data_IF_384025406288
#
_entry.id   IF_384025406288
#
_cell.length_a   1.000
_cell.length_b   1.000
_cell.length_c   1.000
_cell.angle_alpha   90.00
_cell.angle_beta   90.00
_cell.angle_gamma   90.00
#
_symmetry.space_group_name_H-M   'P 1'
#
loop_
_entity.id
_entity.type
_entity.pdbx_description
1 polymer ?
#
# COMPACT_ATOMS: atom_id res chain seq x y z
N UNK A 1 -2.34 -13.14 -8.69
CA UNK A 1 -2.44 -13.19 -10.07
C UNK A 1 -1.91 -15.35 -10.12
N UNK A 2 -0.97 -15.67 -10.07
CA UNK A 2 -0.38 -17.11 -9.88
C UNK A 2 -1.11 -18.26 -9.99
N UNK A 3 -1.72 -18.15 -8.51
CA UNK A 3 -2.90 -18.72 -8.27
C UNK A 3 -4.02 -18.79 -9.63
N UNK A 4 -4.26 -17.99 -9.64
CA UNK A 4 -5.21 -18.04 -11.53
C UNK A 4 -4.98 -18.78 -12.11
N UNK A 5 -3.44 -18.54 -12.24
CA UNK A 5 -2.59 -18.86 -13.42
C UNK A 5 -2.42 -20.36 -13.06
N UNK A 6 -2.74 -20.90 -11.96
CA UNK A 6 -1.99 -22.56 -11.79
C UNK A 6 -3.50 -22.71 -11.90
N UNK A 7 -4.52 -22.55 -11.60
CA UNK A 7 -5.58 -23.43 -11.78
C UNK A 7 -6.06 -23.16 -13.39
N UNK A 8 -5.87 -22.35 -13.72
CA UNK A 8 -6.01 -22.48 -15.62
C UNK A 8 -5.52 -22.76 -16.41
N UNK A 9 -4.28 -22.97 -15.88
CA UNK A 9 -3.14 -24.04 -16.80
C UNK A 9 -3.62 -25.57 -17.04
N UNK A 10 -4.09 -26.23 -16.10
CA UNK A 10 -4.98 -27.43 -15.62
C UNK A 10 -6.10 -27.62 -16.12
N UNK A 11 -6.58 -26.49 -17.02
CA UNK A 11 -8.08 -26.28 -17.76
C UNK A 11 -8.86 -26.86 -17.95
N UNK A 12 -8.78 -28.38 -18.72
CA UNK A 12 -9.14 -29.28 -19.28
C UNK A 12 -10.13 -30.15 -18.19
N UNK A 13 -9.83 -29.83 -16.99
CA UNK A 13 -10.53 -31.03 -15.72
C UNK A 13 -11.81 -30.15 -15.12
N UNK A 14 -11.34 -28.99 -15.29
CA UNK A 14 -12.29 -27.53 -14.05
C UNK A 14 -13.54 -27.09 -14.94
N UNK A 15 -14.75 -27.95 -14.99
CA UNK A 15 -16.24 -27.35 -15.14
C UNK A 15 -16.27 -25.44 -15.38
N UNK A 16 -15.48 -24.88 -13.59
CA UNK A 16 -16.51 -23.77 -13.67
C UNK A 16 -15.60 -22.91 -14.09
N UNK A 17 -14.29 -23.01 -14.96
CA UNK A 17 -13.41 -22.06 -15.61
C UNK A 17 -14.47 -21.54 -17.03
N UNK A 18 -14.98 -22.63 -17.69
CA UNK A 18 -15.88 -22.44 -18.72
C UNK A 18 -17.29 -21.62 -17.90
N UNK A 19 -17.85 -21.42 -16.84
CA UNK A 19 -18.76 -20.43 -16.48
C UNK A 19 -18.27 -19.19 -16.23
N UNK A 20 -16.87 -18.95 -16.14
CA UNK A 20 -16.84 -17.03 -15.78
C UNK A 20 -16.69 -16.50 -16.92
N UNK A 21 -17.77 -15.27 -16.88
CA UNK A 21 -17.82 -14.46 -17.75
C UNK A 21 -17.33 -13.22 -17.30
N UNK A 22 -16.88 -12.60 -16.20
CA UNK A 22 -16.22 -11.23 -16.15
C UNK A 22 -14.84 -11.71 -15.05
N UNK A 23 -14.16 -11.26 -15.61
CA UNK A 23 -12.58 -11.36 -14.90
C UNK A 23 -12.10 -10.00 -14.58
N UNK A 24 -11.74 -9.33 -13.19
CA UNK A 24 -10.96 -8.41 -12.86
C UNK A 24 -10.22 -8.06 -12.24
N UNK A 25 -8.71 -7.40 -13.27
CA UNK A 25 -7.89 -7.97 -13.10
C UNK A 25 -7.36 -6.37 -12.40
N UNK A 26 -7.53 -6.12 -10.89
CA UNK A 26 -7.02 -4.81 -10.12
C UNK A 26 -5.68 -5.19 -9.76
N UNK A 27 -4.84 -3.78 -9.71
CA UNK A 27 -4.23 -3.31 -9.95
C UNK A 27 -2.81 -3.33 -11.69
N UNK A 28 -3.22 -3.33 -12.00
CA UNK A 28 -2.90 -4.47 -13.91
C UNK A 28 -1.82 -3.56 -13.85
N UNK A 29 -1.27 -2.50 -13.39
CA UNK A 29 0.08 -1.84 -13.49
C UNK A 29 1.60 -2.49 -13.05
N UNK A 30 1.09 -3.67 -12.72
CA UNK A 30 1.96 -4.74 -12.33
C UNK A 30 2.44 -5.34 -13.54
N UNK A 31 1.77 -4.96 -14.50
CA UNK A 31 2.67 -5.31 -15.71
C UNK A 31 3.88 -5.11 -15.85
N UNK A 32 4.24 -3.97 -15.75
CA UNK A 32 5.56 -3.45 -15.55
C UNK A 32 6.53 -3.98 -14.71
N UNK A 33 6.07 -5.09 -13.24
CA UNK A 33 6.90 -5.14 -12.46
C UNK A 33 7.33 -6.91 -13.58
N UNK A 34 8.17 -7.37 -12.00
CA UNK A 34 8.19 -8.79 -12.51
C UNK A 34 7.28 -10.06 -12.66
N UNK A 35 5.91 -9.65 -11.76
CA UNK A 35 4.31 -10.28 -11.75
C UNK A 35 3.76 -10.41 -12.59
N UNK A 36 4.09 -8.80 -13.73
CA UNK A 36 3.56 -8.86 -15.39
C UNK A 36 3.54 -9.93 -16.44
N UNK A 37 4.53 -11.07 -16.10
CA UNK A 37 3.97 -12.24 -16.99
C UNK A 37 2.97 -13.06 -16.94
N UNK A 38 2.87 -13.17 -15.71
CA UNK A 38 1.67 -14.03 -15.00
C UNK A 38 0.33 -13.96 -15.30
N UNK A 39 0.25 -12.28 -15.68
CA UNK A 39 -0.92 -11.50 -15.77
C UNK A 39 -0.86 -11.55 -17.19
N UNK A 40 0.07 -11.28 -18.33
CA UNK A 40 -0.16 -11.38 -19.41
C UNK A 40 -0.34 -13.02 -19.73
N UNK A 41 0.01 -13.80 -19.36
CA UNK A 41 -0.49 -15.48 -19.56
C UNK A 41 -1.79 -15.57 -19.49
N UNK A 42 -2.45 -15.05 -17.94
CA UNK A 42 -3.68 -14.58 -17.89
C UNK A 42 -4.62 -14.41 -18.93
N UNK A 43 -4.63 -13.21 -19.06
CA UNK A 43 -4.95 -12.17 -20.72
C UNK A 43 -5.06 -12.85 -21.81
N UNK A 44 -4.02 -13.58 -21.90
CA UNK A 44 -3.69 -13.99 -23.20
C UNK A 44 -4.72 -15.21 -23.51
N UNK A 45 -4.24 -16.38 -22.34
CA UNK A 45 -5.23 -17.31 -22.54
C UNK A 45 -6.91 -17.15 -22.26
N UNK A 46 -6.76 -16.11 -21.50
CA UNK A 46 -8.93 -15.77 -21.72
C UNK A 46 -8.88 -15.59 -22.89
N UNK A 47 -8.51 -14.43 -23.35
CA UNK A 47 -8.49 -13.56 -25.33
C UNK A 47 -8.88 -15.15 -26.11
N UNK A 48 -7.39 -16.10 -26.00
CA UNK A 48 -7.62 -17.29 -26.62
C UNK A 48 -8.57 -18.23 -26.48
N UNK A 49 -9.47 -18.28 -25.34
CA UNK A 49 -10.57 -19.25 -24.95
C UNK A 49 -11.91 -18.52 -25.72
N UNK A 50 -11.86 -16.84 -25.40
CA UNK A 50 -12.83 -16.32 -25.93
C UNK A 50 -13.34 -16.78 -27.54
N UNK A 51 -12.20 -16.63 -28.13
CA UNK A 51 -11.38 -16.86 -29.47
C UNK A 51 -12.31 -18.18 -30.15
N UNK A 52 -11.29 -18.68 -29.34
CA UNK A 52 -11.90 -20.46 -29.54
C UNK A 52 -13.37 -21.08 -29.53
N UNK A 53 -14.12 -20.50 -28.43
CA UNK A 53 -15.37 -20.99 -27.62
C UNK A 53 -16.58 -19.93 -28.38
N UNK A 54 -16.32 -18.25 -28.39
CA UNK A 54 -17.16 -17.69 -28.88
C UNK A 54 -18.09 -17.62 -27.45
N UNK A 55 -17.55 -17.93 -26.56
CA UNK A 55 -17.73 -17.33 -25.24
C UNK A 55 -17.24 -16.00 -24.94
N UNK A 56 -18.01 -14.77 -24.77
CA UNK A 56 -17.80 -13.90 -24.47
C UNK A 56 -17.14 -13.98 -22.64
N UNK A 57 -15.77 -13.27 -22.23
CA UNK A 57 -15.37 -12.75 -21.31
C UNK A 57 -15.53 -11.22 -21.29
N UNK A 58 -15.75 -10.69 -20.04
CA UNK A 58 -15.94 -9.49 -19.82
C UNK A 58 -14.26 -9.25 -18.83
N UNK A 59 -13.39 -8.54 -19.45
CA UNK A 59 -12.27 -7.84 -19.21
C UNK A 59 -12.50 -6.37 -18.48
N UNK A 60 -12.45 -6.55 -17.09
CA UNK A 60 -12.51 -5.46 -16.43
C UNK A 60 -11.01 -5.07 -16.03
N UNK A 61 -10.42 -4.27 -16.07
CA UNK A 61 -8.88 -3.49 -15.83
C UNK A 61 -9.10 -2.40 -15.12
N UNK A 62 -8.17 -2.65 -13.74
CA UNK A 62 -8.29 -1.58 -12.60
C UNK A 62 -6.81 -1.05 -12.76
N UNK A 63 -6.52 0.28 -12.75
CA UNK A 63 -4.75 0.50 -12.51
C UNK A 63 -4.67 1.51 -11.99
N UNK A 64 -3.72 1.85 -11.09
CA UNK A 64 -3.22 3.49 -10.73
C UNK A 64 -3.18 4.05 -12.01
N UNK A 65 -3.24 5.18 -12.28
CA UNK A 65 -2.73 6.20 -13.03
C UNK A 65 -1.22 6.34 -13.71
N UNK A 66 -1.25 5.60 -14.67
CA UNK A 66 0.06 5.34 -15.96
C UNK A 66 0.29 6.27 -16.78
N UNK A 67 1.42 7.00 -17.22
CA UNK A 67 1.39 7.42 -18.41
C UNK A 67 1.26 6.63 -19.40
N UNK A 68 1.42 5.35 -19.63
CA UNK A 68 1.28 4.45 -20.25
C UNK A 68 0.10 3.35 -20.89
N UNK A 69 -0.91 4.05 -20.22
CA UNK A 69 -2.20 3.43 -20.13
C UNK A 69 -2.99 3.15 -21.50
N UNK A 70 -2.52 3.62 -22.81
CA UNK A 70 -2.71 3.46 -24.29
C UNK A 70 -2.29 2.30 -24.74
N UNK A 71 -0.87 1.88 -24.12
CA UNK A 71 -0.65 0.47 -24.34
C UNK A 71 -1.36 -0.98 -23.55
N UNK A 72 -1.44 -0.82 -22.37
CA UNK A 72 -2.58 -1.46 -21.38
C UNK A 72 -4.16 -1.52 -22.32
N UNK A 73 -4.25 -0.34 -23.00
CA UNK A 73 -6.00 -0.31 -23.41
C UNK A 73 -5.49 -1.49 -24.40
N UNK A 74 -5.06 -1.18 -25.19
CA UNK A 74 -4.13 -2.08 -26.26
C UNK A 74 -3.74 -3.26 -26.30
N UNK A 75 -3.40 -3.76 -25.36
CA UNK A 75 -3.02 -5.13 -24.88
C UNK A 75 -4.24 -5.54 -24.54
N UNK A 76 -5.31 -4.81 -23.53
CA UNK A 76 -6.64 -5.57 -23.43
C UNK A 76 -7.49 -5.80 -23.85
N UNK A 77 -7.01 -5.31 -25.68
CA UNK A 77 -8.43 -4.67 -26.71
C UNK A 77 -9.52 -4.32 -26.28
N UNK A 78 -9.73 -3.54 -25.10
CA UNK A 78 -10.44 -2.12 -25.18
C UNK A 78 -10.69 -1.31 -25.85
N UNK A 79 -11.49 -1.16 -26.31
CA UNK A 79 -12.90 -0.15 -27.18
C UNK A 79 -12.48 1.25 -26.66
N UNK A 80 -12.65 2.22 -27.49
CA UNK A 80 -12.48 3.89 -27.18
C UNK A 80 -13.87 4.60 -26.10
N UNK A 81 -14.42 3.57 -26.12
CA UNK A 81 -15.66 3.83 -25.14
C UNK A 81 -15.46 3.05 -23.99
N UNK A 82 -14.20 2.02 -23.95
CA UNK A 82 -14.35 1.50 -22.42
C UNK A 82 -13.00 2.18 -21.89
N UNK A 83 -12.42 2.96 -22.24
CA UNK A 83 -10.72 3.62 -21.89
C UNK A 83 -11.10 4.76 -20.58
N UNK A 84 -11.06 4.22 -19.77
CA UNK A 84 -11.27 5.61 -18.79
C UNK A 84 -9.86 5.96 -18.13
N UNK A 85 -9.55 7.18 -18.28
CA UNK A 85 -8.47 7.37 -17.43
C UNK A 85 -8.31 9.04 -16.74
N UNK A 86 -8.30 9.35 -15.45
CA UNK A 86 -8.57 10.08 -14.28
C UNK A 86 -7.01 10.51 -13.76
N UNK A 87 -6.95 11.71 -13.80
CA UNK A 87 -5.62 12.11 -13.74
C UNK A 87 -5.72 12.05 -11.82
N UNK A 88 -4.50 12.67 -11.04
CA UNK A 88 -4.54 12.78 -10.05
C UNK A 88 -5.80 13.66 -8.91
N UNK A 89 -6.27 14.61 -10.34
CA UNK A 89 -7.48 15.65 -9.73
C UNK A 89 -8.93 15.11 -9.47
N UNK A 90 -8.73 13.94 -9.77
CA UNK A 90 -9.95 13.02 -9.58
C UNK A 90 -9.98 12.41 -7.94
N UNK A 91 -9.18 12.30 -7.70
CA UNK A 91 -9.25 12.25 -5.94
C UNK A 91 -9.48 12.63 -5.09
N UNK A 92 -11.07 12.11 -4.54
CA UNK A 92 -11.80 12.70 -3.82
C UNK A 92 -11.00 13.61 -2.42
N UNK A 93 -9.90 12.90 -2.17
CA UNK A 93 -8.95 13.33 -1.02
C UNK A 93 -7.85 13.82 -2.12
N UNK A 94 -7.64 15.26 -2.36
CA UNK A 94 -6.22 16.11 -2.47
C UNK A 94 -4.89 15.18 -2.05
N UNK A 95 -3.78 15.04 -2.76
CA UNK A 95 -3.06 14.52 -2.46
C UNK A 95 -1.66 15.36 -2.18
N UNK A 96 -1.35 16.22 -1.15
CA UNK A 96 0.00 16.56 -1.03
C UNK A 96 1.04 15.78 -0.96
N UNK A 97 2.38 16.06 -1.58
CA UNK A 97 3.08 15.45 -1.70
C UNK A 97 4.57 16.20 -1.31
N UNK A 98 5.39 15.80 -0.69
CA UNK A 98 6.71 16.43 0.08
C UNK A 98 8.04 15.15 -0.03
N UNK A 99 8.37 15.71 -0.94
CA UNK A 99 10.01 14.85 -1.02
C UNK A 99 11.08 15.31 -0.36
N UNK A 100 12.07 14.75 0.60
CA UNK A 100 12.95 15.30 1.26
C UNK A 100 14.11 14.19 1.00
N UNK A 101 15.13 14.73 -0.08
CA UNK A 101 16.21 14.19 -0.41
C UNK A 101 17.32 14.35 0.61
N UNK A 102 17.62 13.08 1.17
CA UNK A 102 19.26 12.95 1.83
C UNK A 102 20.51 12.80 1.17
N UNK A 103 21.33 13.94 0.77
CA UNK A 103 22.58 13.84 0.33
C UNK A 103 23.64 12.78 1.13
N UNK A 104 23.42 13.36 2.70
CA UNK A 104 24.69 12.42 3.11
C UNK A 104 25.15 10.76 2.86
N UNK A 105 26.31 10.59 2.69
CA UNK A 105 26.71 9.46 2.25
C UNK A 105 27.52 8.68 3.06
N UNK A 106 27.89 9.08 3.97
CA UNK A 106 27.77 7.92 5.74
C UNK A 106 26.67 7.30 6.40
N UNK A 107 26.41 6.26 6.34
CA UNK A 107 25.35 5.50 5.94
C UNK A 107 24.56 5.81 8.24
N UNK A 108 26.12 6.47 8.98
CA UNK A 108 25.43 6.25 10.22
C UNK A 108 24.63 7.81 10.26
N UNK A 109 25.47 8.79 9.88
CA UNK A 109 24.83 10.18 9.75
C UNK A 109 23.83 10.23 8.91
N UNK A 110 23.35 9.66 7.70
CA UNK A 110 22.20 9.71 7.01
C UNK A 110 21.10 9.44 8.02
N UNK A 111 21.07 8.20 8.79
CA UNK A 111 20.29 7.48 9.52
C UNK A 111 19.62 8.70 10.75
N UNK A 112 21.06 9.04 11.13
CA UNK A 112 20.31 10.12 12.23
C UNK A 112 19.68 11.48 11.73
N UNK A 113 20.38 11.75 10.83
CA UNK A 113 19.13 12.84 10.06
C UNK A 113 17.90 12.71 9.44
N UNK A 114 17.92 11.42 8.85
CA UNK A 114 16.22 10.49 8.81
C UNK A 114 15.32 10.28 9.68
N UNK A 115 15.97 9.96 11.12
CA UNK A 115 15.28 9.97 12.04
C UNK A 115 14.64 11.78 12.75
N UNK A 116 15.55 12.51 12.46
CA UNK A 116 15.41 13.94 12.70
C UNK A 116 14.27 14.40 12.30
N UNK A 117 14.38 14.36 11.04
CA UNK A 117 13.90 14.65 10.06
C UNK A 117 12.44 14.25 9.81
N UNK A 118 12.33 13.02 10.55
CA UNK A 118 11.18 12.27 10.63
C UNK A 118 10.33 12.34 12.00
N UNK A 119 11.14 12.89 12.70
CA UNK A 119 10.21 13.66 14.45
C UNK A 119 10.44 15.02 13.58
N UNK A 120 11.26 15.68 13.07
CA UNK A 120 10.06 17.35 13.10
C UNK A 120 8.74 16.96 12.23
N UNK A 121 8.74 16.27 11.06
CA UNK A 121 7.37 15.69 10.30
C UNK A 121 6.06 15.13 11.29
N UNK A 122 6.64 14.16 12.22
CA UNK A 122 5.39 13.93 12.92
C UNK A 122 4.95 14.96 13.74
N UNK A 123 6.08 16.07 14.96
CA UNK A 123 5.49 16.64 15.35
C UNK A 123 4.57 17.48 14.42
N UNK A 124 4.78 18.39 13.44
CA UNK A 124 4.26 19.02 12.59
C UNK A 124 2.75 18.42 12.73
N UNK A 125 2.39 16.90 12.64
CA UNK A 125 0.73 16.75 12.18
C UNK A 125 0.23 15.86 13.43
N UNK A 126 1.29 15.88 14.84
CA UNK A 126 0.85 15.18 15.71
C UNK A 126 -0.64 15.91 16.42
N UNK A 127 -1.59 15.65 16.75
CA UNK A 127 -2.66 16.29 17.55
C UNK A 127 -3.55 16.50 16.55
N UNK A 128 -3.23 16.91 15.62
CA UNK A 128 -4.27 17.35 14.03
C UNK A 128 -4.36 16.04 13.43
N UNK A 129 -3.84 15.33 12.75
CA UNK A 129 -3.90 13.94 12.10
C UNK A 129 -3.02 12.66 12.08
N UNK A 130 -3.70 11.62 11.92
CA UNK A 130 -2.71 10.62 12.07
C UNK A 130 -1.62 10.26 11.04
N UNK A 131 -0.41 9.85 11.66
CA UNK A 131 0.61 9.42 10.87
C UNK A 131 0.91 7.87 10.50
N UNK A 132 0.88 7.36 9.60
CA UNK A 132 1.24 6.37 9.03
C UNK A 132 3.21 5.94 8.60
N UNK A 133 3.72 5.86 9.11
CA UNK A 133 4.77 5.06 8.82
C UNK A 133 5.58 4.33 8.15
N UNK A 134 6.14 4.29 6.81
CA UNK A 134 6.67 3.16 6.43
C UNK A 134 8.02 2.73 6.38
N UNK A 135 8.34 1.46 6.60
CA UNK A 135 9.59 1.05 7.04
C UNK A 135 10.28 0.20 5.98
N UNK A 136 11.19 -0.14 5.62
CA UNK A 136 12.02 -1.34 5.31
C UNK A 136 11.76 -3.13 5.82
N UNK A 137 11.52 -3.02 7.38
CA UNK A 137 12.14 -4.61 8.00
C UNK A 137 10.84 -4.17 9.12
N UNK A 138 10.81 -5.44 9.78
CA UNK A 138 9.93 -5.32 11.39
C UNK A 138 10.86 -4.91 12.18
N UNK A 139 11.98 -5.03 12.21
CA UNK A 139 13.47 -4.31 13.27
C UNK A 139 13.21 -3.37 13.16
N UNK A 140 12.99 -2.30 12.01
CA UNK A 140 13.03 -1.04 11.66
C UNK A 140 11.83 -0.26 11.93
N UNK A 141 10.74 -1.23 12.46
CA UNK A 141 9.48 -0.75 12.78
C UNK A 141 9.05 -0.51 14.21
N UNK A 142 9.76 -1.40 14.99
CA UNK A 142 10.75 -0.74 16.24
C UNK A 142 11.56 -0.22 16.90
N UNK A 143 12.28 -0.28 16.15
CA UNK A 143 13.63 0.67 15.79
C UNK A 143 13.22 2.10 15.56
N UNK A 144 12.67 2.59 14.64
CA UNK A 144 11.69 3.97 14.17
C UNK A 144 10.59 3.96 15.35
N UNK A 145 9.77 3.68 15.70
CA UNK A 145 9.20 3.54 16.72
C UNK A 145 9.52 3.89 18.12
N UNK A 146 10.62 3.44 18.70
CA UNK A 146 11.55 3.64 19.70
C UNK A 146 12.41 4.77 19.80
N UNK A 147 12.90 5.08 18.65
CA UNK A 147 13.56 6.64 18.23
C UNK A 147 12.77 7.75 18.32
N UNK A 148 11.69 7.64 17.81
CA UNK A 148 10.36 8.93 17.84
C UNK A 148 10.03 9.12 19.13
N UNK A 149 9.84 7.64 19.92
CA UNK A 149 9.38 7.91 21.27
C UNK A 149 10.37 8.77 22.26
N UNK A 150 11.62 8.19 22.13
CA UNK A 150 12.94 8.79 23.42
C UNK A 150 13.08 10.09 22.94
N UNK A 151 12.79 10.55 21.59
CA UNK A 151 12.97 12.10 20.52
C UNK A 151 11.86 12.58 21.59
N UNK A 152 11.13 12.43 21.32
CA UNK A 152 9.78 12.93 21.99
C UNK A 152 9.65 13.34 23.84
N UNK A 153 10.13 12.09 24.37
CA UNK A 153 10.69 12.31 25.88
C UNK A 153 11.55 13.67 25.93
N UNK A 154 12.72 13.18 25.29
CA UNK A 154 13.72 14.18 25.61
C UNK A 154 13.50 15.98 25.01
N UNK A 155 12.86 15.83 24.02
CA UNK A 155 12.24 17.29 23.57
C UNK A 155 10.36 17.64 24.83
N UNK A 156 10.36 16.77 25.76
CA UNK A 156 8.80 16.98 25.72
C UNK A 156 7.28 16.93 24.73
N UNK A 157 7.70 16.88 24.38
CA UNK A 157 6.49 16.23 23.09
C UNK A 157 5.87 15.77 23.27
N UNK A 158 5.72 14.60 24.04
CA UNK A 158 4.97 13.17 24.22
C UNK A 158 3.49 14.03 24.16
N UNK A 159 3.07 14.72 24.98
CA UNK A 159 1.46 15.22 25.12
C UNK A 159 0.72 15.36 24.10
N UNK A 160 2.02 15.85 23.04
CA UNK A 160 1.38 16.46 21.57
C UNK A 160 0.54 15.35 20.60
N UNK A 161 0.88 13.89 20.72
CA UNK A 161 0.12 13.18 20.70
C UNK A 161 -1.45 12.41 21.31
N UNK A 162 -1.87 13.15 22.23
CA UNK A 162 -2.83 12.54 23.07
C UNK A 162 -3.82 13.96 22.86
N UNK A 163 -5.40 13.55 22.02
CA UNK A 163 -5.97 14.05 22.41
C UNK A 163 -6.93 14.26 23.80
N UNK A 164 -6.63 15.45 24.57
CA UNK A 164 -7.37 15.23 26.05
C UNK A 164 -8.80 15.03 26.24
N UNK A 165 -9.15 13.46 25.15
CA UNK A 165 -11.04 13.49 25.05
C UNK A 165 -10.46 12.10 26.01
N UNK A 166 -10.94 12.02 27.24
CA UNK A 166 -11.27 10.75 28.09
C UNK A 166 -11.72 9.89 27.60
N UNK A 167 -11.95 9.69 26.18
CA UNK A 167 -12.69 8.14 25.99
C UNK A 167 -11.26 7.02 25.66
N UNK A 168 -10.37 7.78 25.16
CA UNK A 168 -9.20 7.31 24.08
C UNK A 168 -8.24 6.79 25.19
N UNK A 169 -8.37 7.41 26.17
CA UNK A 169 -6.92 7.40 27.45
C UNK A 169 -7.42 5.86 28.20
N UNK A 170 -8.76 6.13 28.16
CA UNK A 170 -9.23 4.67 28.99
C UNK A 170 -9.07 3.51 28.07
N UNK A 171 -8.92 3.65 26.42
CA UNK A 171 -8.76 2.43 25.84
C UNK A 171 -7.33 1.97 25.64
N UNK A 172 -6.47 3.10 25.49
CA UNK A 172 -4.62 2.82 25.35
C UNK A 172 -4.48 2.07 26.86
N UNK A 173 -5.38 2.24 27.71
CA UNK A 173 -4.94 1.89 29.42
C UNK A 173 -5.35 0.79 29.27
N UNK A 174 -7.07 -0.12 28.51
CA UNK A 174 -7.38 -1.51 28.41
C UNK A 174 -6.20 -1.87 27.93
N UNK A 175 -6.49 -1.84 26.21
CA UNK A 175 -5.21 -2.52 25.16
C UNK A 175 -3.63 -2.25 25.62
N UNK A 176 -2.95 -1.76 26.38
CA UNK A 176 -1.51 -2.10 27.23
C UNK A 176 -1.70 -2.51 28.27
N UNK A 177 -2.90 -2.91 28.79
CA UNK A 177 -2.87 -4.31 29.52
C UNK A 177 -3.00 -5.75 28.90
N UNK A 178 -3.16 -6.01 27.57
CA UNK A 178 -3.41 -6.94 26.74
C UNK A 178 -2.13 -7.21 26.15
N UNK A 179 -1.47 -6.43 25.76
CA UNK A 179 0.21 -6.68 25.60
C UNK A 179 1.12 -6.82 26.30
N UNK A 180 1.55 -8.32 26.79
CA UNK A 180 2.37 -9.01 27.31
C UNK A 180 3.97 -9.05 27.13
N UNK A 181 4.27 -7.77 26.33
CA UNK A 181 5.25 -7.16 25.79
C UNK A 181 6.40 -6.60 26.94
N UNK A 182 6.93 -7.20 27.80
CA UNK A 182 8.18 -6.69 29.20
C UNK A 182 8.16 -5.53 28.26
N UNK A 183 8.78 -5.09 27.45
CA UNK A 183 9.66 -4.02 26.86
C UNK A 183 8.96 -2.61 26.90
N UNK A 184 7.30 -2.93 27.07
CA UNK A 184 6.45 -1.31 26.76
C UNK A 184 6.16 -0.84 28.13
N UNK A 185 6.74 -1.61 29.59
CA UNK A 185 5.88 -1.30 30.92
C UNK A 185 6.50 -0.21 31.53
N UNK A 186 7.41 0.44 30.94
CA UNK A 186 8.46 1.64 31.77
C UNK A 186 8.21 3.08 31.72
N UNK A 187 6.85 3.39 31.79
CA UNK A 187 7.05 4.45 32.55
C UNK A 187 5.43 4.96 33.28
N UNK A 188 5.27 4.49 34.15
CA UNK A 188 4.53 5.02 35.18
C UNK A 188 4.40 6.21 35.99
N UNK A 189 4.92 7.38 35.68
CA UNK A 189 5.35 8.13 36.65
C UNK A 189 4.82 9.67 35.65
N UNK A 190 3.62 10.47 36.43
CA UNK A 190 3.31 11.83 36.10
C UNK A 190 2.35 11.89 34.80
#
# INVERSE_FOLDING_TARGET
PEKWDIITRKGDERTYIKLVRLIIIDEIHLLHDARGPVLEAIVARTKRWIEITRDNVRLVALSATLPNYEDIAEFLNVKTNGLFYFDNSYRSVPLEQEYIGITEKKLIKRLKIMNNLLYEKVIERAGKHQVLIFVHSRKDTVRTARAIRDECIEKGTIGCFLQKDSSSDGLLRAESGVTKDNHFQSHKTF
#
